data_IF_402004790117
#
_entry.id   IF_402004790117
#
_cell.length_a   1.000
_cell.length_b   1.000
_cell.length_c   1.000
_cell.angle_alpha   90.00
_cell.angle_beta   90.00
_cell.angle_gamma   90.00
#
_symmetry.space_group_name_H-M   'P 1'
#
loop_
_entity.id
_entity.type
_entity.pdbx_description
1 polymer ?
#
# COMPACT_ATOMS: atom_id res chain seq x y z
N UNK A 1 -7.82 32.84 7.21
CA UNK A 1 -8.97 32.41 5.58
C UNK A 1 -9.29 31.19 6.85
N UNK A 2 -10.54 31.32 8.11
CA UNK A 2 -11.12 29.94 8.87
C UNK A 2 -12.28 29.49 7.47
N UNK A 3 -11.42 28.30 6.86
CA UNK A 3 -12.71 27.43 6.35
C UNK A 3 -13.88 26.54 7.32
N UNK A 4 -14.88 26.83 6.75
CA UNK A 4 -15.93 25.93 7.87
C UNK A 4 -15.44 24.42 7.85
N UNK A 5 -16.12 24.01 8.88
CA UNK A 5 -15.34 22.33 9.15
C UNK A 5 -15.93 21.27 8.30
N UNK A 6 -17.22 21.95 8.07
CA UNK A 6 -17.94 20.93 6.89
C UNK A 6 -17.13 21.10 5.40
N UNK A 7 -15.98 22.29 5.06
CA UNK A 7 -15.84 21.61 3.83
C UNK A 7 -14.09 21.23 3.81
N UNK A 8 -13.70 20.65 5.28
CA UNK A 8 -12.23 19.93 5.04
C UNK A 8 -12.99 18.57 4.32
N UNK A 9 -11.91 18.33 3.37
CA UNK A 9 -11.97 16.85 2.49
C UNK A 9 -12.18 15.71 3.77
N UNK A 10 -12.70 15.13 4.02
CA UNK A 10 -13.05 14.07 5.04
C UNK A 10 -11.93 13.28 4.01
N UNK A 11 -10.97 12.95 4.46
CA UNK A 11 -9.63 12.23 4.64
C UNK A 11 -10.01 10.48 4.68
N UNK A 12 -10.32 9.83 3.16
CA UNK A 12 -10.89 8.23 3.47
C UNK A 12 -9.52 7.94 4.31
N UNK A 13 -9.80 6.82 5.15
CA UNK A 13 -8.38 6.21 5.55
C UNK A 13 -7.71 5.17 4.23
N UNK A 14 -6.47 5.59 4.68
CA UNK A 14 -5.54 5.20 3.02
C UNK A 14 -5.70 3.81 2.96
N UNK A 15 -5.93 2.78 1.93
CA UNK A 15 -6.34 1.22 1.87
C UNK A 15 -4.70 0.66 2.67
N UNK A 16 -5.23 -0.67 3.61
CA UNK A 16 -4.78 -1.12 4.70
C UNK A 16 -2.86 -1.57 4.16
N UNK A 17 -2.98 -2.22 2.58
CA UNK A 17 -1.73 -1.99 2.45
C UNK A 17 -0.67 -1.24 2.13
N UNK A 18 -1.30 0.11 2.00
CA UNK A 18 -0.53 1.45 1.94
C UNK A 18 -0.02 1.76 3.51
N UNK A 19 -1.03 1.88 3.85
CA UNK A 19 -1.11 2.95 5.22
C UNK A 19 -0.11 1.92 6.31
N UNK A 20 -0.25 0.24 5.76
CA UNK A 20 0.99 -0.55 6.44
C UNK A 20 2.48 -0.50 5.91
N UNK A 21 2.95 0.20 4.97
CA UNK A 21 3.91 -0.08 4.00
C UNK A 21 4.87 1.69 4.89
N UNK A 22 3.43 2.34 4.42
CA UNK A 22 4.37 3.53 5.00
C UNK A 22 4.75 3.56 6.32
N UNK A 23 3.49 2.98 7.84
CA UNK A 23 4.53 2.62 8.87
C UNK A 23 5.57 1.76 8.73
N UNK A 24 5.59 0.68 7.93
CA UNK A 24 6.96 0.17 7.94
C UNK A 24 7.96 0.44 7.45
N UNK A 25 8.12 2.20 6.81
CA UNK A 25 9.14 3.15 5.75
C UNK A 25 9.89 3.40 7.22
N UNK A 26 9.44 3.27 8.52
CA UNK A 26 9.91 3.99 9.66
C UNK A 26 10.70 2.74 10.49
N UNK A 27 10.90 1.52 9.95
CA UNK A 27 10.93 0.92 10.77
C UNK A 27 11.65 -0.60 10.23
N UNK A 28 11.81 -0.75 8.93
CA UNK A 28 12.40 -1.60 8.21
C UNK A 28 12.82 -0.56 6.75
N UNK A 29 14.06 -1.10 6.62
CA UNK A 29 14.58 0.16 5.42
C UNK A 29 14.03 -0.09 4.33
N UNK A 30 13.63 0.62 3.74
CA UNK A 30 12.59 0.47 2.21
C UNK A 30 11.66 -0.60 2.51
N UNK A 31 10.83 -0.79 3.81
CA UNK A 31 9.40 -0.88 3.88
C UNK A 31 9.67 -2.21 3.36
N UNK A 32 10.15 -3.05 3.21
CA UNK A 32 10.14 -4.43 2.64
C UNK A 32 11.48 -5.29 3.15
N UNK A 33 11.57 -6.38 3.43
CA UNK A 33 12.84 -7.52 3.87
C UNK A 33 13.78 -7.27 1.99
N UNK A 34 13.18 -7.38 1.30
CA UNK A 34 13.93 -7.49 -0.65
C UNK A 34 13.94 -5.88 -1.00
N UNK A 35 15.14 -5.99 -1.65
CA UNK A 35 15.37 -5.25 -2.69
C UNK A 35 14.30 -4.96 -3.32
N UNK A 36 14.44 -6.12 -4.11
CA UNK A 36 14.09 -6.64 -5.75
C UNK A 36 12.05 -6.36 -5.14
N UNK A 37 11.45 -6.34 -4.19
CA UNK A 37 10.18 -5.94 -4.01
C UNK A 37 9.70 -4.69 -3.36
N UNK A 38 10.67 -3.78 -3.12
CA UNK A 38 10.02 -2.35 -3.10
C UNK A 38 9.00 -1.71 -4.12
N UNK A 39 8.26 -1.24 -3.67
CA UNK A 39 7.23 -0.12 -4.43
C UNK A 39 8.05 0.94 -5.10
N UNK A 40 8.59 1.26 -4.86
CA UNK A 40 9.30 2.55 -5.49
C UNK A 40 10.37 2.26 -6.83
N UNK A 41 10.38 0.89 -6.90
CA UNK A 41 11.52 0.45 -8.12
C UNK A 41 10.32 -0.07 -9.02
N UNK A 42 8.90 -0.06 -9.13
CA UNK A 42 8.32 -0.11 -9.68
C UNK A 42 7.34 0.87 -10.39
N UNK A 43 5.94 0.61 -9.64
CA UNK A 43 5.10 1.73 -9.29
C UNK A 43 4.73 2.13 -7.89
N UNK A 44 5.46 3.17 -7.53
CA UNK A 44 4.89 3.91 -6.49
C UNK A 44 3.45 4.63 -6.27
N UNK A 45 3.25 4.30 -4.97
CA UNK A 45 1.99 4.32 -4.58
C UNK A 45 0.88 4.06 -5.36
N UNK A 46 1.40 2.57 -6.26
CA UNK A 46 0.04 1.69 -6.75
C UNK A 46 0.48 0.30 -6.95
N UNK A 47 1.40 0.06 -6.63
CA UNK A 47 2.12 -1.66 -6.66
C UNK A 47 2.05 -1.74 -4.66
N UNK A 48 1.29 -2.81 -5.17
CA UNK A 48 0.89 -3.57 -3.43
C UNK A 48 2.65 -4.08 -2.88
N UNK A 49 2.82 -3.39 -1.48
CA UNK A 49 3.66 -3.80 -0.94
C UNK A 49 3.74 -5.04 -0.27
N UNK A 50 2.21 -5.80 0.12
CA UNK A 50 2.06 -6.60 1.39
C UNK A 50 0.73 -7.73 0.27
N UNK A 51 0.49 -8.70 1.23
CA UNK A 51 -0.19 -9.76 0.29
C UNK A 51 -0.68 -10.50 1.03
N UNK A 52 -1.85 -10.93 1.52
CA UNK A 52 -2.78 -11.93 2.27
C UNK A 52 -2.59 -13.40 1.94
N UNK A 53 -2.71 -13.13 0.73
CA UNK A 53 -2.62 -15.05 -0.10
C UNK A 53 -2.40 -15.05 -1.57
N UNK A 54 -1.97 -15.73 -2.24
CA UNK A 54 -0.94 -16.19 -3.27
C UNK A 54 -1.65 -17.75 -3.99
N UNK A 55 -2.58 -18.17 -5.25
CA UNK A 55 -3.25 -19.05 -5.38
C UNK A 55 -2.88 -19.06 -6.97
N UNK A 56 -2.32 -20.15 -7.79
CA UNK A 56 -1.88 -20.17 -9.00
C UNK A 56 -0.78 -18.75 -9.27
N UNK A 57 -1.44 -18.32 -10.65
CA UNK A 57 -0.82 -16.87 -11.20
C UNK A 57 -1.28 -15.53 -10.36
N UNK A 58 -2.23 -16.08 -8.93
CA UNK A 58 -2.95 -14.68 -8.73
C UNK A 58 -2.39 -13.90 -6.87
N UNK A 59 -2.59 -12.94 -7.00
CA UNK A 59 -1.48 -13.09 -5.48
C UNK A 59 -2.90 -11.76 -5.15
N UNK A 60 -3.11 -12.10 -3.94
CA UNK A 60 -4.13 -11.21 -3.22
C UNK A 60 -3.19 -10.13 -2.02
N UNK A 61 -3.91 -8.57 -2.04
CA UNK A 61 -3.42 -7.63 -1.31
C UNK A 61 -4.07 -7.68 0.29
N UNK A 62 -3.60 -6.70 0.97
CA UNK A 62 -4.11 -6.85 2.13
C UNK A 62 -5.88 -6.23 2.17
N UNK A 63 -6.03 -5.24 1.28
CA UNK A 63 -7.50 -4.84 1.02
C UNK A 63 -8.22 -5.62 -0.13
N UNK A 64 -8.02 -6.78 -0.37
CA UNK A 64 -8.57 -7.75 -1.11
C UNK A 64 -8.42 -7.97 -2.53
N UNK A 65 -7.42 -6.91 -2.76
CA UNK A 65 -7.62 -6.72 -4.25
C UNK A 65 -6.95 -8.20 -4.98
N UNK A 66 -7.44 -8.67 -6.04
CA UNK A 66 -6.47 -9.75 -6.70
C UNK A 66 -5.84 -8.72 -7.96
N UNK A 67 -4.39 -9.40 -8.21
CA UNK A 67 -3.67 -9.18 -9.58
C UNK A 67 -3.14 -10.81 -10.11
N UNK A 68 -2.96 -10.83 -10.83
CA UNK A 68 -2.54 -11.14 -11.44
C UNK A 68 -0.95 -11.40 -11.75
N UNK A 69 -0.04 -12.25 -11.27
CA UNK A 69 1.57 -12.20 -10.97
C UNK A 69 2.02 -12.91 -12.58
N UNK A 70 3.10 -12.18 -13.11
CA UNK A 70 3.60 -12.31 -14.14
C UNK A 70 4.76 -11.57 -14.84
#
# INVERSE_FOLDING_TARGET
MNYPEDLKPRLRPAPKTQALYEQALNTIPGGTGLLSKRPEQFAPGAWPAYFSAAQGCEVTDLDGNVYVDA
#
